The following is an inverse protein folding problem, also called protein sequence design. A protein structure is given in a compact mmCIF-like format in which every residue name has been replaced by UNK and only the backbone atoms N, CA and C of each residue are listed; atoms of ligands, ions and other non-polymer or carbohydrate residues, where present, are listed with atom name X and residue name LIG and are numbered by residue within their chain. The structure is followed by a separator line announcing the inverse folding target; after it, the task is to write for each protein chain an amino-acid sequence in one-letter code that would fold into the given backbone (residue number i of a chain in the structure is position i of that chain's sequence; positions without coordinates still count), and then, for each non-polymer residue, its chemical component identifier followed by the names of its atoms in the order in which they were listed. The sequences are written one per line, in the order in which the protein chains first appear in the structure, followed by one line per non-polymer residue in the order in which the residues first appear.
data_IF_297591234580
#
_entry.id   IF_297591234580
#
_cell.length_a   1.000
_cell.length_b   1.000
_cell.length_c   1.000
_cell.angle_alpha   90.00
_cell.angle_beta   90.00
_cell.angle_gamma   90.00
#
_symmetry.space_group_name_H-M   'P 1'
#
loop_
_entity.id
_entity.type
_entity.pdbx_description
1 polymer ?
#
# COMPACT_ATOMS: atom_id res chain seq x y z
N UNK A 1 4.44 -24.85 -71.76
CA UNK A 1 4.25 -23.30 -71.01
C UNK A 1 4.44 -23.72 -69.41
N UNK A 2 5.62 -22.96 -68.87
CA UNK A 2 6.42 -23.43 -68.04
C UNK A 2 5.47 -22.30 -66.71
N UNK A 3 4.98 -22.25 -65.79
CA UNK A 3 4.17 -21.42 -64.99
C UNK A 3 5.02 -21.43 -63.48
N UNK A 4 5.95 -20.25 -63.41
CA UNK A 4 6.61 -20.33 -61.92
C UNK A 4 5.76 -19.82 -60.90
N UNK A 5 5.72 -20.41 -60.02
CA UNK A 5 4.76 -19.41 -59.24
C UNK A 5 5.61 -18.30 -58.58
N UNK A 6 4.72 -16.99 -58.83
CA UNK A 6 5.33 -15.60 -58.49
C UNK A 6 5.43 -16.01 -57.05
N UNK A 7 6.91 -16.01 -56.45
CA UNK A 7 6.98 -15.67 -54.87
C UNK A 7 6.60 -14.27 -54.57
N UNK A 8 5.09 -14.56 -53.75
CA UNK A 8 5.27 -13.06 -53.20
C UNK A 8 6.01 -12.53 -52.14
N UNK A 9 6.93 -11.10 -52.46
CA UNK A 9 7.62 -10.61 -51.41
C UNK A 9 7.04 -10.10 -50.31
N UNK A 10 6.59 -10.75 -49.27
CA UNK A 10 5.86 -10.96 -48.17
C UNK A 10 6.67 -10.05 -47.67
N UNK A 11 6.08 -8.44 -47.29
CA UNK A 11 6.50 -7.18 -46.47
C UNK A 11 6.98 -7.83 -45.39
N UNK A 12 8.62 -8.39 -44.96
CA UNK A 12 8.85 -8.64 -44.02
C UNK A 12 9.11 -7.10 -42.96
N UNK A 13 8.06 -7.17 -42.46
CA UNK A 13 8.45 -5.46 -41.17
C UNK A 13 9.55 -5.61 -40.69
N UNK A 14 10.22 -4.77 -40.24
CA UNK A 14 11.28 -4.73 -39.65
C UNK A 14 11.07 -5.65 -38.17
N UNK A 15 11.89 -6.80 -38.22
CA UNK A 15 11.25 -7.55 -36.64
C UNK A 15 12.43 -6.61 -35.57
N UNK A 16 11.77 -6.73 -34.10
CA UNK A 16 12.16 -5.86 -33.31
C UNK A 16 13.81 -6.55 -32.66
N UNK A 17 13.55 -8.02 -33.23
CA UNK A 17 15.04 -8.44 -32.91
C UNK A 17 15.51 -7.95 -33.53
N UNK A 18 16.16 -7.84 -35.12
CA UNK A 18 16.78 -6.99 -35.67
C UNK A 18 17.87 -5.45 -35.81
N UNK A 19 16.44 -4.79 -34.29
CA UNK A 19 17.06 -3.43 -34.04
C UNK A 19 18.46 -3.44 -33.42
N UNK A 20 18.96 -2.09 -33.33
CA UNK A 20 20.18 -1.85 -32.40
C UNK A 20 19.59 -2.26 -30.43
N UNK A 21 20.26 -2.47 -29.84
CA UNK A 21 19.99 -3.40 -28.92
C UNK A 21 19.32 -2.14 -27.71
N UNK A 22 20.08 -0.58 -28.27
CA UNK A 22 19.97 0.76 -27.51
C UNK A 22 18.44 0.56 -28.11
N UNK A 23 17.86 1.19 -28.89
CA UNK A 23 16.58 1.25 -30.01
C UNK A 23 15.24 -0.05 -29.02
N UNK A 24 16.23 -1.36 -29.14
CA UNK A 24 15.77 -1.73 -27.95
C UNK A 24 15.40 -1.47 -27.04
N UNK A 25 16.25 -1.41 -26.33
CA UNK A 25 15.98 -1.16 -24.59
C UNK A 25 14.79 0.23 -24.42
N UNK A 26 15.39 0.72 -25.37
CA UNK A 26 14.32 2.24 -25.44
C UNK A 26 12.83 2.01 -25.39
N UNK A 27 12.56 0.90 -26.68
CA UNK A 27 11.30 0.56 -26.43
C UNK A 27 10.93 -0.18 -25.52
N UNK A 28 11.61 -0.60 -24.09
CA UNK A 28 11.16 -1.06 -22.82
C UNK A 28 10.64 -0.35 -21.83
N UNK A 29 11.80 1.22 -22.28
CA UNK A 29 12.13 1.79 -21.75
C UNK A 29 10.57 2.66 -21.64
N UNK A 30 9.93 2.58 -22.98
CA UNK A 30 8.74 3.53 -23.11
C UNK A 30 7.06 3.02 -22.53
N UNK A 31 7.04 1.79 -22.28
CA UNK A 31 6.16 0.63 -22.04
C UNK A 31 5.65 1.08 -20.82
N UNK A 32 4.01 1.35 -20.97
CA UNK A 32 3.12 1.87 -19.71
C UNK A 32 3.60 1.22 -18.34
N UNK A 33 3.51 -0.07 -18.69
CA UNK A 33 3.84 -1.50 -17.32
C UNK A 33 4.34 -2.44 -17.65
N UNK A 34 5.40 -2.98 -16.27
CA UNK A 34 5.81 -4.31 -16.65
C UNK A 34 4.86 -5.06 -16.73
N UNK A 35 3.81 -5.53 -17.37
CA UNK A 35 3.04 -6.45 -17.87
C UNK A 35 3.44 -6.42 -19.05
N UNK A 36 3.49 -5.36 -20.12
CA UNK A 36 3.91 -5.18 -21.22
C UNK A 36 5.46 -5.47 -21.43
N UNK A 37 6.43 -4.97 -20.08
CA UNK A 37 7.60 -5.47 -20.82
C UNK A 37 8.02 -7.16 -20.74
N UNK A 38 7.04 -8.06 -19.51
CA UNK A 38 7.10 -9.16 -19.41
C UNK A 38 6.54 -9.76 -20.54
N UNK A 39 5.57 -9.10 -21.30
CA UNK A 39 4.83 -9.15 -22.54
C UNK A 39 5.69 -9.69 -23.61
N UNK A 40 6.29 -8.26 -23.74
CA UNK A 40 7.27 -8.10 -24.66
C UNK A 40 8.91 -9.38 -25.05
N UNK A 41 8.78 -9.30 -23.41
CA UNK A 41 10.20 -10.27 -23.20
C UNK A 41 10.02 -11.81 -23.09
N UNK A 42 8.94 -11.95 -23.19
CA UNK A 42 8.51 -13.32 -23.56
C UNK A 42 8.55 -13.89 -25.09
N UNK A 43 7.65 -12.72 -26.19
CA UNK A 43 7.98 -13.04 -27.31
C UNK A 43 9.38 -13.46 -27.93
N UNK A 44 10.52 -13.74 -27.31
CA UNK A 44 11.42 -14.28 -28.14
C UNK A 44 12.98 -14.29 -27.07
N UNK A 45 13.98 -15.07 -27.43
CA UNK A 45 15.11 -15.29 -26.76
C UNK A 45 15.54 -13.97 -26.70
N UNK A 46 15.90 -13.30 -27.90
CA UNK A 46 16.77 -12.25 -27.66
C UNK A 46 16.25 -10.67 -27.47
N UNK A 47 14.35 -10.67 -27.00
CA UNK A 47 14.02 -9.50 -26.05
C UNK A 47 14.01 -9.93 -24.87
N UNK A 48 13.78 -11.14 -24.22
CA UNK A 48 14.46 -11.86 -23.14
C UNK A 48 15.88 -11.17 -22.87
N UNK A 49 16.74 -11.63 -23.43
CA UNK A 49 18.26 -11.21 -23.24
C UNK A 49 17.88 -9.82 -23.21
N UNK A 50 17.88 -9.23 -23.57
CA UNK A 50 17.66 -7.59 -23.54
C UNK A 50 17.35 -6.74 -22.46
N UNK A 51 15.80 -7.69 -21.89
CA UNK A 51 15.27 -7.17 -20.78
C UNK A 51 16.21 -7.53 -19.39
N UNK A 52 16.81 -8.95 -19.54
CA UNK A 52 17.61 -9.11 -18.43
C UNK A 52 18.96 -8.46 -18.07
N UNK A 53 19.57 -8.07 -19.50
CA UNK A 53 20.48 -7.38 -19.36
C UNK A 53 20.34 -5.72 -18.59
N UNK A 54 19.45 -5.02 -18.95
CA UNK A 54 18.97 -3.65 -18.95
C UNK A 54 17.62 -3.56 -17.63
N UNK A 55 17.79 -4.70 -17.04
CA UNK A 55 16.72 -4.71 -15.78
C UNK A 55 16.41 -3.24 -14.84
N UNK A 56 17.99 -2.66 -14.65
CA UNK A 56 17.47 -1.19 -14.05
C UNK A 56 17.58 -0.05 -14.52
N UNK A 57 17.90 0.32 -15.79
CA UNK A 57 17.44 1.42 -16.76
C UNK A 57 15.86 1.18 -16.70
N UNK A 58 15.38 -0.20 -17.24
CA UNK A 58 13.93 0.06 -17.82
C UNK A 58 12.89 0.08 -16.23
N UNK A 59 13.23 -0.58 -15.25
CA UNK A 59 13.08 -0.34 -13.66
C UNK A 59 12.45 0.91 -13.46
N UNK A 60 13.87 1.60 -13.60
CA UNK A 60 14.04 3.45 -13.35
C UNK A 60 13.01 4.15 -13.99
N UNK A 61 12.60 3.44 -15.03
CA UNK A 61 11.63 4.13 -16.14
C UNK A 61 10.10 3.97 -15.82
N UNK A 62 10.12 2.63 -15.48
CA UNK A 62 8.42 2.49 -15.70
C UNK A 62 8.07 2.20 -13.77
N UNK A 63 8.96 1.54 -12.80
CA UNK A 63 8.50 1.46 -11.64
C UNK A 63 7.51 3.20 -11.36
N UNK A 64 8.13 4.51 -11.19
CA UNK A 64 7.14 5.44 -10.34
C UNK A 64 6.11 5.07 -10.94
N UNK A 65 5.70 4.73 -12.65
CA UNK A 65 4.41 5.35 -12.72
C UNK A 65 3.42 3.41 -12.74
N UNK A 66 3.94 2.37 -12.69
CA UNK A 66 3.75 1.22 -12.54
C UNK A 66 3.62 0.49 -11.07
N UNK A 67 4.47 0.82 -10.56
CA UNK A 67 4.22 0.42 -8.96
C UNK A 67 3.91 1.21 -7.73
N UNK A 68 2.78 1.27 -7.59
CA UNK A 68 2.20 2.40 -6.25
C UNK A 68 3.21 2.65 -5.14
N UNK A 69 3.43 3.71 -4.87
CA UNK A 69 4.29 3.48 -3.35
C UNK A 69 5.73 2.90 -3.49
N UNK A 70 6.07 2.85 -4.82
CA UNK A 70 7.48 2.25 -5.36
C UNK A 70 8.47 2.03 -3.68
N UNK A 71 9.25 3.24 -3.41
CA UNK A 71 9.68 3.28 -2.02
C UNK A 71 9.49 2.38 -1.02
N UNK A 72 7.94 2.15 -0.40
CA UNK A 72 7.50 1.55 -0.16
C UNK A 72 7.83 -0.27 -0.26
N UNK A 73 7.40 -0.04 -1.82
CA UNK A 73 7.17 -2.05 -2.28
C UNK A 73 9.00 -2.08 -2.07
N UNK A 74 9.78 -1.16 -2.39
CA UNK A 74 11.70 -1.50 -2.51
C UNK A 74 11.74 -2.05 -0.69
N UNK A 75 11.15 -0.63 -0.02
CA UNK A 75 11.35 -1.64 1.78
C UNK A 75 10.74 -2.99 1.94
N UNK A 76 10.04 -3.37 1.45
CA UNK A 76 9.06 -4.41 1.93
C UNK A 76 10.13 -5.77 1.13
N UNK A 77 10.35 -5.08 -0.38
CA UNK A 77 11.25 -5.89 -0.92
C UNK A 77 12.71 -6.57 -0.09
N UNK A 78 13.49 -5.46 0.31
CA UNK A 78 14.60 -5.80 1.79
C UNK A 78 13.78 -6.82 2.98
N UNK A 79 12.69 -6.78 2.99
CA UNK A 79 12.20 -7.42 4.16
C UNK A 79 11.74 -8.98 3.51
N UNK A 80 12.31 -9.09 2.53
CA UNK A 80 12.04 -10.00 1.60
C UNK A 80 13.02 -10.92 0.96
N UNK A 81 14.12 -10.75 2.15
CA UNK A 81 15.85 -10.79 1.80
C UNK A 81 16.07 -10.44 0.19
N UNK A 82 15.52 -9.36 -0.33
CA UNK A 82 15.72 -8.93 -1.73
C UNK A 82 17.28 -7.63 -1.44
N UNK A 83 17.44 -7.73 -2.36
CA UNK A 83 18.54 -6.14 -2.50
C UNK A 83 18.79 -5.17 -1.79
N UNK A 84 19.33 -4.59 -0.93
CA UNK A 84 19.23 -3.29 -0.25
C UNK A 84 18.61 -2.12 -1.00
N UNK A 85 18.34 -1.20 -0.24
CA UNK A 85 17.37 0.46 -1.02
C UNK A 85 18.38 1.12 -1.36
N UNK A 86 18.62 1.62 -2.76
CA UNK A 86 19.84 1.93 -4.25
C UNK A 86 20.42 0.65 -4.30
N UNK A 87 20.85 -0.42 -3.63
CA UNK A 87 21.09 -1.54 -4.78
C UNK A 87 20.57 -1.97 -5.71
N UNK A 88 21.18 -2.26 -6.68
CA UNK A 88 20.61 -3.00 -8.35
C UNK A 88 19.67 -4.14 -8.11
N UNK A 89 18.62 -3.88 -8.92
CA UNK A 89 17.57 -4.88 -8.79
C UNK A 89 17.78 -6.23 -10.20
N UNK A 90 17.46 -7.88 -9.99
CA UNK A 90 17.19 -8.66 -10.61
C UNK A 90 16.02 -8.53 -11.21
N UNK A 91 15.83 -9.27 -12.31
CA UNK A 91 14.70 -9.77 -13.15
C UNK A 91 13.31 -10.18 -12.00
N UNK A 92 14.32 -10.87 -11.42
CA UNK A 92 13.41 -11.60 -9.96
C UNK A 92 12.78 -10.67 -8.98
N UNK A 93 13.87 -10.12 -8.87
CA UNK A 93 13.37 -8.40 -7.48
C UNK A 93 11.98 -8.19 -8.41
N UNK A 94 12.11 -7.56 -10.03
CA UNK A 94 11.14 -6.51 -10.27
C UNK A 94 9.75 -7.66 -10.59
N UNK A 95 10.10 -8.33 -10.70
CA UNK A 95 8.86 -9.42 -10.77
C UNK A 95 7.77 -9.91 -9.24
N UNK A 96 8.74 -9.91 -8.36
CA UNK A 96 8.22 -9.88 -6.83
C UNK A 96 7.46 -8.47 -6.82
N UNK A 97 8.01 -7.44 -6.90
CA UNK A 97 7.36 -6.26 -6.68
C UNK A 97 6.01 -6.22 -7.32
N UNK A 98 6.45 -6.80 -8.74
CA UNK A 98 5.14 -6.21 -9.65
C UNK A 98 3.50 -7.13 -8.87
N UNK A 99 4.06 -8.52 -8.31
CA UNK A 99 3.34 -9.31 -7.77
C UNK A 99 2.79 -9.07 -6.48
N UNK A 100 3.98 -8.46 -5.31
CA UNK A 100 3.42 -7.74 -4.35
C UNK A 100 2.23 -6.68 -4.56
N UNK A 101 2.38 -5.47 -5.79
CA UNK A 101 1.87 -5.03 -6.21
C UNK A 101 -0.01 -5.28 -6.51
N UNK A 102 0.13 -6.20 -7.33
CA UNK A 102 -0.76 -6.97 -7.41
C UNK A 102 -1.49 -7.65 -6.37
N UNK A 103 -1.33 -8.46 -5.33
CA UNK A 103 -1.80 -8.84 -4.08
C UNK A 103 -2.50 -7.44 -3.05
N UNK A 104 -2.03 -6.60 -2.98
CA UNK A 104 -2.22 -5.09 -2.91
C UNK A 104 -3.71 -4.47 -3.45
N UNK A 105 -3.34 -4.36 -4.77
CA UNK A 105 -4.55 -4.31 -5.56
C UNK A 105 -5.75 -4.92 -5.46
N UNK A 106 -6.23 -6.10 -5.22
CA UNK A 106 -6.75 -7.01 -4.99
C UNK A 106 -7.15 -7.32 -3.50
N UNK A 107 -6.12 -6.42 -2.80
CA UNK A 107 -6.64 -6.19 -1.39
C UNK A 107 -7.81 -5.04 -1.24
N UNK A 108 -7.31 -4.11 -1.96
CA UNK A 108 -7.90 -2.61 -2.20
C UNK A 108 -9.21 -3.11 -2.53
N UNK A 109 -9.71 -3.74 -4.04
CA UNK A 109 -10.78 -4.14 -4.25
C UNK A 109 -12.01 -4.61 -3.19
N UNK A 110 -11.04 -5.46 -2.75
CA UNK A 110 -12.23 -6.00 -1.61
C UNK A 110 -12.02 -4.90 -0.54
N UNK A 111 -11.19 -4.18 0.49
CA UNK A 111 -11.55 -3.54 0.71
C UNK A 111 -12.69 -2.04 0.29
N UNK A 112 -12.48 -1.91 -0.90
CA UNK A 112 -13.84 -0.79 -1.28
C UNK A 112 -15.16 -1.14 -1.68
N UNK A 113 -14.89 -2.81 -1.54
CA UNK A 113 -16.52 -3.65 -1.80
C UNK A 113 -17.19 -3.74 -0.57
N UNK A 114 -16.13 -4.05 0.23
CA UNK A 114 -16.87 -4.67 1.88
C UNK A 114 -16.73 -3.19 3.10
N UNK A 115 -15.80 -1.85 2.75
CA UNK A 115 -15.67 -1.29 3.94
C UNK A 115 -16.12 0.02 3.33
N UNK A 116 -15.53 0.28 2.20
CA UNK A 116 -15.80 1.96 1.21
C UNK A 116 -17.11 2.38 1.38
N UNK A 117 -17.98 1.95 0.44
CA UNK A 117 -19.31 1.74 0.59
C UNK A 117 -20.23 1.96 1.35
N UNK A 118 -19.59 1.91 2.61
CA UNK A 118 -20.45 1.87 3.92
C UNK A 118 -20.13 2.93 4.63
N UNK A 119 -19.04 3.85 4.55
CA UNK A 119 -18.52 5.19 4.97
C UNK A 119 -19.44 6.29 4.76
N UNK A 120 -19.75 6.37 6.27
CA UNK A 120 -20.74 7.55 6.36
C UNK A 120 -20.03 8.98 6.71
N UNK A 121 -20.29 9.92 6.49
CA UNK A 121 -19.52 11.52 7.09
C UNK A 121 -20.70 12.28 7.85
N UNK A 122 -21.37 11.49 8.89
CA UNK A 122 -22.17 12.05 9.75
C UNK A 122 -21.76 13.62 10.54
N UNK A 123 -22.38 14.89 10.19
CA UNK A 123 -22.21 16.39 10.26
C UNK A 123 -21.08 17.02 9.97
N UNK A 124 -20.23 16.00 8.93
CA UNK A 124 -19.42 16.91 8.10
C UNK A 124 -19.76 17.07 6.41
N UNK A 125 -19.03 18.43 5.86
CA UNK A 125 -19.34 18.77 5.19
C UNK A 125 -18.52 17.85 3.57
N UNK A 126 -19.15 16.60 2.88
CA UNK A 126 -17.85 15.91 1.92
C UNK A 126 -17.65 16.55 1.07
N UNK A 127 -18.39 17.88 0.83
CA UNK A 127 -17.59 18.84 -0.69
C UNK A 127 -16.28 19.71 -0.24
N UNK A 128 -16.21 19.51 1.12
CA UNK A 128 -15.06 20.16 1.76
C UNK A 128 -13.84 19.43 1.50
N UNK A 129 -13.85 17.76 1.74
CA UNK A 129 -12.60 16.63 1.74
C UNK A 129 -12.88 16.12 -0.28
N UNK A 130 -14.04 15.88 -0.79
CA UNK A 130 -14.40 14.83 -1.76
C UNK A 130 -14.65 16.00 -2.77
N UNK A 131 -15.08 17.42 -3.08
CA UNK A 131 -14.91 18.39 -4.35
C UNK A 131 -16.58 19.08 -3.95
N UNK A 132 -16.56 19.48 -4.98
CA UNK A 132 -18.09 20.50 -5.44
C UNK A 132 -19.11 19.31 -5.68
N UNK A 133 -20.26 19.22 -4.97
CA UNK A 133 -21.47 18.32 -5.29
C UNK A 133 -21.60 17.14 -4.42
N UNK A 134 -19.84 16.92 -3.97
CA UNK A 134 -20.14 15.69 -2.93
C UNK A 134 -20.92 15.76 -1.97
N UNK A 135 -21.78 15.02 -1.64
CA UNK A 135 -22.97 14.43 -0.91
C UNK A 135 -22.42 13.30 0.39
N UNK A 136 -21.24 12.46 -0.02
CA UNK A 136 -20.94 11.30 0.39
C UNK A 136 -20.08 11.12 0.31
N UNK A 137 -18.87 10.37 1.31
CA UNK A 137 -17.53 9.58 0.59
C UNK A 137 -17.88 9.13 -0.38
N UNK A 138 -17.12 9.34 -2.03
CA UNK A 138 -16.98 8.16 -3.02
C UNK A 138 -16.68 6.49 -2.89
N UNK A 139 -17.31 6.14 -4.15
CA UNK A 139 -17.52 4.82 -3.72
C UNK A 139 -16.12 4.04 -3.53
N UNK A 140 -15.14 4.20 -4.09
CA UNK A 140 -14.01 4.35 -4.34
C UNK A 140 -13.21 5.43 -3.14
N UNK A 141 -11.51 4.24 -2.51
CA UNK A 141 -10.70 5.40 -2.22
C UNK A 141 -9.93 6.63 -2.92
N UNK A 142 -10.11 7.58 -2.58
CA UNK A 142 -9.33 8.69 -3.05
C UNK A 142 -7.87 8.68 -2.99
N UNK A 143 -7.53 9.09 -4.32
CA UNK A 143 -5.85 9.35 -4.36
C UNK A 143 -5.31 9.05 -3.14
N UNK A 144 -5.39 9.98 -2.10
CA UNK A 144 -4.90 9.98 -0.69
C UNK A 144 -5.06 8.90 -0.21
N UNK A 145 -6.40 8.56 0.32
CA UNK A 145 -6.43 7.13 1.07
C UNK A 145 -5.87 5.96 0.61
N UNK A 146 -6.03 5.92 -0.80
CA UNK A 146 -5.29 4.32 -1.55
C UNK A 146 -4.01 4.94 -1.50
N UNK A 147 -3.17 6.10 -1.41
CA UNK A 147 -1.56 6.12 -0.80
C UNK A 147 -1.32 5.46 0.53
N UNK A 148 -2.51 5.98 1.64
CA UNK A 148 -2.06 5.69 2.87
C UNK A 148 -2.35 4.36 2.97
N UNK A 149 -3.39 3.40 2.38
CA UNK A 149 -3.92 2.23 2.23
C UNK A 149 -2.45 1.34 2.16
N UNK A 150 -2.07 1.42 0.52
CA UNK A 150 -1.14 0.65 -0.10
C UNK A 150 0.36 1.26 0.95
N UNK A 151 0.69 2.23 1.67
CA UNK A 151 2.06 1.86 2.21
C UNK A 151 1.83 1.40 3.89
N UNK A 152 0.34 1.81 4.08
CA UNK A 152 0.14 1.15 5.32
C UNK A 152 -0.11 -0.67 5.41
N UNK A 153 -0.29 -0.85 4.33
CA UNK A 153 -0.37 -2.86 3.98
C UNK A 153 1.11 -3.08 3.39
N UNK A 154 1.80 -2.46 2.79
CA UNK A 154 3.73 -2.66 3.04
C UNK A 154 4.40 -2.80 3.75
N UNK A 155 3.63 -1.86 4.99
CA UNK A 155 4.38 -1.67 6.13
C UNK A 155 3.73 -2.58 7.39
N UNK A 156 2.76 -3.08 7.00
CA UNK A 156 2.10 -4.42 7.73
C UNK A 156 2.29 -5.97 7.48
N UNK A 157 2.53 -5.50 6.07
CA UNK A 157 3.33 -6.89 5.45
C UNK A 157 4.23 -7.44 5.58
N UNK A 158 5.37 -5.85 6.09
CA UNK A 158 6.98 -6.21 6.64
C UNK A 158 6.85 -6.67 7.59
N UNK A 159 5.99 -5.94 8.74
CA UNK A 159 6.20 -6.14 10.09
C UNK A 159 5.78 -8.20 10.01
N UNK A 160 4.62 -8.46 9.66
CA UNK A 160 4.38 -9.66 9.73
C UNK A 160 4.94 -10.41 9.16
N UNK A 161 6.65 -10.48 8.34
CA UNK A 161 7.29 -11.50 7.69
C UNK A 161 8.69 -11.35 8.92
N UNK A 162 8.96 -10.33 9.39
CA UNK A 162 9.77 -10.11 10.42
C UNK A 162 9.47 -10.43 11.98
N UNK A 163 10.80 -11.46 12.40
CA UNK A 163 10.68 -11.86 13.72
C UNK A 163 10.32 -11.08 14.81
N UNK A 164 9.65 -11.09 16.18
CA UNK A 164 8.76 -10.61 16.74
C UNK A 164 10.08 -9.65 17.53
N UNK A 165 10.95 -9.61 17.96
CA UNK A 165 12.33 -9.41 18.13
C UNK A 165 12.79 -8.48 17.67
N UNK A 166 12.24 -8.13 16.31
CA UNK A 166 12.67 -6.91 15.24
C UNK A 166 11.57 -5.81 14.91
N UNK A 167 10.43 -6.21 16.29
CA UNK A 167 9.11 -4.89 15.81
C UNK A 167 9.48 -4.37 16.64
N UNK A 168 10.15 -3.81 17.61
CA UNK A 168 10.20 -2.70 18.60
C UNK A 168 11.16 -2.08 18.39
N UNK A 169 11.69 -2.68 17.52
CA UNK A 169 13.29 -1.07 16.70
C UNK A 169 12.33 -0.83 15.51
N UNK A 170 11.37 -1.28 14.48
CA UNK A 170 10.98 -0.79 13.66
C UNK A 170 9.50 -0.04 14.03
N UNK A 171 8.66 -0.48 14.49
CA UNK A 171 7.93 0.34 15.47
C UNK A 171 7.87 1.33 15.91
N UNK A 172 9.43 1.72 16.48
CA UNK A 172 10.05 2.55 17.27
C UNK A 172 10.72 3.34 15.80
N UNK A 173 11.04 3.30 15.00
CA UNK A 173 11.05 4.33 13.73
C UNK A 173 10.14 5.39 12.83
N UNK A 174 8.57 4.36 13.52
CA UNK A 174 7.80 4.94 12.73
C UNK A 174 7.00 6.55 13.10
N UNK A 175 6.61 6.91 12.50
CA UNK A 175 5.52 8.17 13.51
C UNK A 175 4.42 7.78 14.02
N UNK A 176 3.93 8.32 14.88
CA UNK A 176 2.45 8.00 15.61
C UNK A 176 1.89 7.70 14.66
N UNK A 177 1.38 8.78 13.50
CA UNK A 177 -0.07 8.56 12.40
C UNK A 177 0.89 7.38 11.75
N UNK A 178 1.61 7.00 11.65
CA UNK A 178 2.02 5.75 10.54
C UNK A 178 1.11 4.51 11.80
N UNK A 179 1.58 4.47 13.00
CA UNK A 179 1.85 3.64 13.91
C UNK A 179 -0.08 3.77 13.79
N UNK A 180 -1.09 4.32 13.96
CA UNK A 180 -2.26 4.40 13.76
C UNK A 180 -3.08 3.69 12.35
N UNK A 181 -2.01 4.18 11.48
CA UNK A 181 -2.85 3.40 9.95
C UNK A 181 -2.25 2.18 10.27
N UNK A 182 -1.31 1.58 10.57
CA UNK A 182 -0.84 0.08 10.94
C UNK A 182 -1.97 -0.40 11.72
N UNK A 183 -2.49 0.19 13.01
CA UNK A 183 -3.57 -0.55 13.85
C UNK A 183 -4.80 -0.61 12.83
N UNK A 184 -5.18 0.55 12.21
CA UNK A 184 -6.33 -0.27 11.47
C UNK A 184 -6.15 -1.16 10.44
N UNK A 185 -5.24 -1.35 9.50
CA UNK A 185 -4.77 -2.24 9.02
C UNK A 185 -4.83 -3.54 9.48
N UNK A 186 -4.91 -3.94 10.60
CA UNK A 186 -4.43 -4.77 11.54
C UNK A 186 -5.75 -5.52 11.37
N UNK A 187 -6.80 -4.72 10.97
CA UNK A 187 -8.43 -5.11 11.50
C UNK A 187 -8.68 -5.61 10.02
N UNK A 188 -7.76 -5.28 9.09
CA UNK A 188 -8.78 -5.78 7.57
C UNK A 188 -8.97 -7.79 7.65
N UNK A 189 -10.46 -7.59 7.24
CA UNK A 189 -10.93 -9.20 7.38
C UNK A 189 -9.96 -10.08 6.44
N UNK A 190 -9.65 -9.61 5.22
CA UNK A 190 -8.78 -10.52 4.46
C UNK A 190 -7.32 -10.66 5.12
N UNK A 191 -6.80 -11.53 4.14
CA UNK A 191 -5.26 -12.05 4.93
C UNK A 191 -4.46 -11.07 4.35
N UNK A 192 -3.01 -11.28 5.41
CA UNK A 192 -2.36 -9.69 4.65
C UNK A 192 -1.22 -10.90 4.07
N UNK A 193 -1.37 -10.72 2.60
CA UNK A 193 -0.46 -11.45 1.95
C UNK A 193 -0.28 -13.18 1.78
N UNK A 194 0.77 -13.43 2.71
CA UNK A 194 0.64 -15.11 2.57
C UNK A 194 0.98 -15.65 4.06
N UNK A 195 -0.47 -15.01 4.82
CA UNK A 195 -0.41 -15.21 6.42
C UNK A 195 -0.73 -16.68 6.46
N UNK A 196 0.01 -17.31 7.62
CA UNK A 196 -1.06 -18.34 7.50
C UNK A 196 -2.27 -19.23 8.18
N UNK A 197 -2.22 -20.01 7.87
CA UNK A 197 -4.04 -20.40 7.80
C UNK A 197 -4.93 -19.25 8.72
N UNK A 198 -5.42 -18.59 8.09
CA UNK A 198 -6.54 -18.05 9.06
C UNK A 198 -7.83 -19.08 9.43
N UNK A 199 -7.76 -18.99 11.20
CA UNK A 199 -9.00 -20.22 11.04
C UNK A 199 -10.36 -19.88 10.65
N UNK A 200 -11.34 -20.96 10.24
CA UNK A 200 -12.28 -21.04 9.79
C UNK A 200 -12.93 -19.72 10.29
N UNK A 201 -13.58 -18.99 10.03
CA UNK A 201 -14.81 -17.96 10.50
C UNK A 201 -15.54 -18.51 11.81
N UNK A 202 -15.39 -18.53 13.25
CA UNK A 202 -16.17 -19.15 14.07
C UNK A 202 -17.55 -19.03 14.23
N UNK A 203 -18.06 -17.46 13.61
CA UNK A 203 -19.41 -17.34 12.58
C UNK A 203 -19.90 -17.12 11.42
N UNK A 204 -19.53 -18.13 10.64
CA UNK A 204 -19.52 -18.24 9.32
C UNK A 204 -20.84 -17.06 8.48
N UNK A 205 -22.10 -17.34 9.29
CA UNK A 205 -23.14 -16.52 9.14
C UNK A 205 -23.28 -14.83 9.55
N UNK A 206 -22.49 -14.46 10.16
CA UNK A 206 -22.06 -13.45 10.88
C UNK A 206 -21.91 -12.44 9.61
N UNK A 207 -21.69 -11.37 9.39
CA UNK A 207 -21.31 -10.25 8.30
C UNK A 207 -20.04 -9.95 8.43
N UNK A 208 -19.18 -10.25 7.61
CA UNK A 208 -18.20 -9.68 7.90
C UNK A 208 -17.37 -8.16 8.52
N UNK A 209 -18.43 -7.65 8.81
CA UNK A 209 -17.80 -6.53 9.47
C UNK A 209 -18.36 -6.54 11.14
N UNK A 210 -18.92 -7.96 11.16
CA UNK A 210 -19.26 -8.25 12.89
C UNK A 210 -17.71 -7.86 13.61
N UNK A 211 -18.01 -7.67 14.86
CA UNK A 211 -16.82 -8.07 15.89
C UNK A 211 -15.91 -8.91 15.89
N UNK A 212 -17.16 -10.34 15.64
CA UNK A 212 -16.76 -11.60 15.59
C UNK A 212 -15.99 -12.04 14.56
N UNK A 213 -16.33 -11.29 13.39
CA UNK A 213 -16.01 -12.07 12.27
C UNK A 213 -14.33 -11.27 11.71
N UNK A 214 -14.18 -10.00 12.17
CA UNK A 214 -13.11 -9.25 12.07
C UNK A 214 -11.91 -9.95 12.84
N UNK A 215 -12.15 -10.60 14.48
CA UNK A 215 -11.00 -10.84 14.99
C UNK A 215 -10.96 -12.61 14.76
N UNK A 216 -11.71 -13.10 14.30
CA UNK A 216 -11.80 -14.83 14.12
C UNK A 216 -11.19 -14.74 12.39
N UNK A 217 -10.37 -13.81 11.27
CA UNK A 217 -9.99 -13.61 10.56
C UNK A 217 -8.52 -13.21 10.89
N UNK A 218 -8.40 -13.20 12.06
CA UNK A 218 -6.84 -12.82 12.01
C UNK A 218 -5.49 -14.26 12.31
N UNK A 219 -4.25 -14.28 11.90
CA UNK A 219 -3.45 -14.80 12.66
C UNK A 219 -3.02 -14.50 13.62
N UNK A 220 -2.95 -15.28 14.96
CA UNK A 220 -2.55 -15.09 16.21
C UNK A 220 -0.88 -14.17 16.29
N UNK A 221 0.05 -14.11 15.16
CA UNK A 221 0.99 -13.06 14.77
C UNK A 221 0.73 -11.76 14.56
N UNK A 222 -0.70 -11.76 13.68
CA UNK A 222 -1.07 -10.47 13.32
C UNK A 222 -2.05 -10.01 14.85
N UNK A 223 -2.99 -10.68 15.77
CA UNK A 223 -3.12 -10.47 16.57
C UNK A 223 -1.85 -9.82 17.94
N UNK A 224 -0.86 -10.41 17.82
CA UNK A 224 0.49 -10.28 18.91
C UNK A 224 0.95 -8.67 18.46
N UNK A 225 0.95 -8.83 16.83
CA UNK A 225 1.57 -7.21 15.98
C UNK A 225 0.76 -6.34 16.43
N UNK A 226 -0.78 -6.19 16.61
CA UNK A 226 -1.85 -5.28 16.78
C UNK A 226 -1.41 -4.98 18.24
N UNK A 227 -1.21 -5.81 19.49
CA UNK A 227 -1.07 -5.49 20.86
C UNK A 227 0.49 -4.27 20.92
N UNK A 228 1.30 -4.94 20.10
CA UNK A 228 2.39 -4.19 20.17
C UNK A 228 2.57 -3.47 19.08
N UNK A 229 1.36 -2.84 18.29
CA UNK A 229 1.78 -1.42 17.42
C UNK A 229 0.35 -0.42 18.62
N UNK A 230 0.15 -0.93 19.11
CA UNK A 230 -0.96 -0.10 20.25
C UNK A 230 0.01 0.17 21.84
N UNK A 231 1.16 -1.14 21.84
CA UNK A 231 1.46 -0.32 23.14
C UNK A 231 2.94 0.72 22.57
N UNK A 232 3.13 0.80 21.37
CA UNK A 232 4.49 1.78 20.87
C UNK A 232 3.39 2.92 20.80
N UNK A 233 2.22 3.10 20.29
CA UNK A 233 1.46 4.38 20.24
C UNK A 233 1.34 5.06 21.93
N UNK A 234 1.31 4.74 22.51
CA UNK A 234 0.97 4.33 24.27
C UNK A 234 1.68 4.92 24.77
N UNK A 235 3.35 4.14 24.51
CA UNK A 235 4.93 4.94 24.38
C UNK A 235 4.92 6.25 23.77
N UNK A 236 4.47 6.28 22.52
CA UNK A 236 5.36 7.92 22.05
C UNK A 236 4.17 8.78 22.93
N UNK A 237 2.71 8.80 22.62
CA UNK A 237 1.98 9.76 23.81
C UNK A 237 2.31 9.49 25.33
N UNK A 238 2.87 9.12 26.15
CA UNK A 238 3.66 9.29 27.19
C UNK A 238 4.58 9.85 27.16
N UNK A 239 5.78 9.65 26.18
CA UNK A 239 6.85 10.20 25.91
C UNK A 239 6.72 11.64 25.67
N UNK A 240 5.72 12.34 24.91
CA UNK A 240 5.41 13.47 24.24
C UNK A 240 4.96 14.13 24.98
N UNK A 241 4.00 13.61 25.64
CA UNK A 241 2.79 14.43 26.35
C UNK A 241 2.16 13.66 27.99
N UNK A 242 3.04 12.86 28.28
CA UNK A 242 2.21 12.06 29.80
C UNK A 242 0.71 11.86 29.80
N UNK A 243 0.53 11.49 28.81
CA UNK A 243 -0.75 10.67 29.37
C UNK A 243 -1.19 9.53 27.97
N UNK A 244 -2.28 8.90 28.30
CA UNK A 244 -2.53 7.92 27.23
C UNK A 244 -2.80 8.27 25.95
N UNK A 245 -2.55 7.58 24.87
CA UNK A 245 -3.63 7.55 23.52
C UNK A 245 -4.59 7.38 23.51
N UNK A 246 -5.69 8.34 22.70
CA UNK A 246 -6.70 7.72 22.75
C UNK A 246 -7.02 7.25 21.37
N UNK A 247 -8.07 5.91 21.63
CA UNK A 247 -8.52 5.51 20.97
C UNK A 247 -9.19 5.68 19.96
N UNK A 248 -9.66 6.13 18.52
CA UNK A 248 -10.52 6.58 17.21
C UNK A 248 -11.22 5.52 16.85
N UNK A 249 -11.31 4.52 17.63
CA UNK A 249 -12.44 3.25 17.49
C UNK A 249 -13.70 3.45 18.20
N UNK A 250 -13.81 4.37 18.93
CA UNK A 250 -15.09 4.66 19.53
C UNK A 250 -15.81 5.99 18.42
N UNK A 251 -15.21 6.73 17.32
CA UNK A 251 -15.59 7.52 16.59
C UNK A 251 -15.90 6.61 15.12
N UNK A 252 -15.22 5.37 15.16
CA UNK A 252 -15.75 4.58 14.04
C UNK A 252 -17.26 4.35 14.10
N UNK A 253 -18.20 4.01 15.29
CA UNK A 253 -19.81 3.57 15.54
C UNK A 253 -20.02 4.65 14.51
N UNK A 254 -20.02 6.26 14.65
CA UNK A 254 -20.60 6.64 13.63
C UNK A 254 -20.48 6.81 11.97
N UNK A 255 -18.98 6.80 11.73
CA UNK A 255 -18.78 6.59 10.30
C UNK A 255 -19.21 5.46 9.77
N UNK A 256 -19.86 4.68 10.05
CA UNK A 256 -20.56 3.67 9.17
C UNK A 256 -20.13 2.12 9.27
N UNK A 257 -18.25 1.94 9.90
CA UNK A 257 -17.63 0.94 9.49
C UNK A 257 -17.01 1.25 11.06
N UNK A 258 -16.75 -0.31 11.79
CA UNK A 258 -16.27 -0.15 12.81
C UNK A 258 -14.60 -0.40 12.53
N UNK A 259 -13.80 0.19 13.11
CA UNK A 259 -12.34 0.12 13.33
C UNK A 259 -11.46 0.51 11.58
N UNK A 260 -12.67 1.27 10.93
CA UNK A 260 -11.30 2.44 9.82
C UNK A 260 -11.91 4.09 9.85
N UNK A 261 -11.16 4.55 10.47
CA UNK A 261 -11.69 5.91 10.68
C UNK A 261 -10.69 6.99 10.54
N UNK A 262 -9.27 6.43 10.49
CA UNK A 262 -8.14 7.07 10.42
C UNK A 262 -7.59 7.00 9.14
N UNK A 263 -8.16 6.14 8.35
CA UNK A 263 -7.63 6.34 6.48
C UNK A 263 -8.01 7.18 6.31
N UNK A 264 -9.36 8.11 6.87
CA UNK A 264 -9.91 8.94 5.37
C UNK A 264 -9.38 10.11 5.56
N UNK A 265 -10.05 10.68 4.29
CA UNK A 265 -9.24 12.06 3.93
C UNK A 265 -10.17 13.18 4.95
N UNK A 266 -11.32 12.70 4.89
CA UNK A 266 -12.17 14.20 5.80
C UNK A 266 -11.90 13.80 7.46
N UNK A 267 -10.93 12.36 7.88
CA UNK A 267 -10.60 12.27 9.73
C UNK A 267 -9.21 12.64 9.54
N UNK A 268 -8.66 13.17 8.70
CA UNK A 268 -6.73 13.69 8.51
C UNK A 268 -6.63 14.83 10.18
N UNK A 269 -7.38 15.98 9.84
CA UNK A 269 -7.70 16.80 11.13
C UNK A 269 -7.55 16.76 12.06
N UNK A 270 -8.55 15.82 12.57
CA UNK A 270 -9.00 15.27 13.79
C UNK A 270 -7.79 13.84 13.92
N UNK A 271 -7.23 13.32 13.08
CA UNK A 271 -5.89 12.27 13.40
C UNK A 271 -5.09 13.30 13.97
N UNK A 272 -4.49 14.48 13.54
CA UNK A 272 -3.80 15.36 13.38
C UNK A 272 -3.61 15.81 14.93
N UNK A 273 -4.80 16.23 15.66
CA UNK A 273 -5.36 17.17 16.80
C UNK A 273 -4.96 15.79 17.38
N UNK A 274 -5.43 14.59 17.58
CA UNK A 274 -5.59 13.74 18.44
C UNK A 274 -4.43 13.30 18.87
N UNK A 275 -3.36 12.88 17.87
CA UNK A 275 -1.81 12.66 17.80
C UNK A 275 -1.17 13.78 18.41
N UNK A 276 -1.18 14.98 17.77
CA UNK A 276 -0.26 16.11 19.03
C UNK A 276 -1.17 16.62 20.25
N UNK A 277 -2.20 15.60 20.14
CA UNK A 277 -2.86 16.07 21.72
C UNK A 277 -3.71 17.46 21.88
N UNK A 278 -3.99 18.30 20.61
CA UNK A 278 -4.41 19.66 20.73
C UNK A 278 -5.77 19.57 20.91
N UNK A 279 -5.89 20.25 21.75
CA UNK A 279 -7.83 20.18 22.18
C UNK A 279 -7.57 21.01 20.89
N UNK A 280 -9.44 20.00 20.60
CA UNK A 280 -10.61 20.00 19.71
C UNK A 280 -10.88 20.80 19.53
N UNK A 281 -10.34 22.22 20.58
CA UNK A 281 -11.23 23.70 20.62
C UNK A 281 -9.26 24.40 20.95
N UNK A 282 -9.53 25.56 20.42
CA UNK A 282 -8.58 26.32 20.32
C UNK A 282 -8.18 26.76 21.81
N UNK A 283 -7.22 26.41 22.73
CA UNK A 283 -5.53 27.00 23.27
C UNK A 283 -4.89 26.50 23.21
N UNK A 284 -3.71 27.35 22.94
CA UNK A 284 -2.05 27.06 23.43
C UNK A 284 -1.05 26.31 22.67
N UNK A 285 -0.33 26.01 21.85
CA UNK A 285 0.74 25.56 21.74
C UNK A 285 1.64 25.26 23.00
N UNK A 286 1.85 24.12 23.26
CA UNK A 286 3.04 23.57 23.82
C UNK A 286 4.46 23.51 23.41
N UNK A 287 5.48 23.92 23.96
CA UNK A 287 6.98 24.19 23.23
C UNK A 287 7.15 23.29 21.99
N UNK A 288 7.44 23.52 20.81
CA UNK A 288 7.77 22.75 20.13
C UNK A 288 8.46 21.08 20.06
N UNK A 289 7.08 20.06 20.43
CA UNK A 289 7.22 19.14 20.21
C UNK A 289 7.67 18.72 18.70
N UNK A 290 8.48 18.36 17.99
CA UNK A 290 9.30 18.41 16.98
C UNK A 290 7.83 17.26 16.25
N UNK A 291 7.13 18.28 15.47
CA UNK A 291 5.83 17.41 14.98
C UNK A 291 6.47 16.44 13.75
N UNK A 292 7.52 16.42 13.18
CA UNK A 292 8.56 15.39 12.16
C UNK A 292 8.09 14.28 13.03
N UNK A 293 8.32 13.99 14.15
CA UNK A 293 8.16 12.61 14.76
C UNK A 293 7.02 11.99 14.93
N UNK A 294 5.72 12.80 14.70
CA UNK A 294 4.59 12.16 15.43
C UNK A 294 3.20 12.63 13.64
N UNK A 295 3.82 13.22 12.83
CA UNK A 295 3.32 13.56 12.16
C UNK A 295 4.51 13.96 10.38
N UNK A 296 3.78 12.94 9.69
CA UNK A 296 4.68 12.91 8.54
C UNK A 296 3.93 14.06 7.64
N UNK A 297 4.61 15.07 7.43
CA UNK A 297 4.20 16.44 6.54
C UNK A 297 4.95 16.11 5.33
N UNK A 298 5.21 14.86 4.71
CA UNK A 298 5.49 14.62 3.30
C UNK A 298 3.99 14.16 2.41
N UNK A 299 3.60 15.22 2.23
CA UNK A 299 2.56 15.16 0.85
C UNK A 299 2.45 14.09 0.51
N UNK A 300 1.61 12.30 0.84
CA UNK A 300 1.65 11.67 0.07
C UNK A 300 1.81 11.64 -1.59
N UNK A 301 2.96 11.50 -1.77
CA UNK A 301 3.64 11.55 -2.88
C UNK A 301 2.75 11.31 -4.33
#
# INVERSE_FOLDING_TARGET
MSSSPVQGDGNRHPSLSMMPPEVATNIFCQLPSFSDVFALSAVCRQLRHLWLKNVNPVYNQIAPRSIPCERAARRFLVDQDGPGLGSPLSAKDVVRMVRNARVIENAILQFEREIVRRVRMDGLSAEEFYGPGAHKHPPTLTRTERTRFIRSYYSLWSLMRLDCSEWDSRLQAMTSQELYYLREMTKLTQSIGREETVPPPMFPHEPSDSVHSINSGQSEKRIALERRIWQQIQRNSWRFFERDAQDPSGYAKHEGFLWFVVLWDHWQPSLKDMVCHQSVSLMKPSPAVKEQYLWNNGLDE
#
